data_IF_041877138737
#
_entry.id   IF_041877138737
#
_cell.length_a   1.000
_cell.length_b   1.000
_cell.length_c   1.000
_cell.angle_alpha   90.00
_cell.angle_beta   90.00
_cell.angle_gamma   90.00
#
_symmetry.space_group_name_H-M   'P 1'
#
loop_
_entity.id
_entity.type
_entity.pdbx_description
1 polymer ?
#
# COMPACT_ATOMS: atom_id res chain seq x y z
N UNK A 1 -9.00 1.09 -4.03
CA UNK A 1 -7.82 1.01 -3.80
C UNK A 1 -7.06 0.10 -2.86
N UNK A 2 -7.88 -0.42 -2.13
CA UNK A 2 -8.06 -1.49 -0.98
C UNK A 2 -7.87 -2.62 -1.78
N UNK A 3 -8.63 -3.12 -2.29
CA UNK A 3 -9.00 -4.04 -3.32
C UNK A 3 -7.93 -4.52 -4.28
N UNK A 4 -7.89 -3.62 -5.64
CA UNK A 4 -6.77 -3.43 -5.75
C UNK A 4 -5.01 -3.63 -5.93
N UNK A 5 -4.62 -3.30 -4.35
CA UNK A 5 -3.52 -3.62 -3.64
C UNK A 5 -3.40 -4.94 -3.37
N UNK A 6 -4.58 -6.00 -2.96
CA UNK A 6 -4.34 -6.87 -2.63
C UNK A 6 -4.15 -7.77 -3.96
N UNK A 7 -5.34 -7.29 -4.72
CA UNK A 7 -4.80 -8.09 -6.34
C UNK A 7 -3.40 -8.12 -6.81
N UNK A 8 -2.98 -6.83 -6.69
CA UNK A 8 -1.67 -6.94 -6.82
C UNK A 8 -0.77 -7.21 -6.16
N UNK A 9 -0.44 -7.59 -5.26
CA UNK A 9 -0.02 -8.78 -4.53
C UNK A 9 -0.27 -10.30 -5.13
N UNK A 10 -1.57 -10.61 -4.98
CA UNK A 10 -1.87 -11.80 -5.52
C UNK A 10 -1.52 -12.10 -6.64
N UNK A 11 -1.55 -11.31 -7.88
CA UNK A 11 -0.68 -11.62 -9.27
C UNK A 11 0.84 -11.68 -8.90
N UNK A 12 1.14 -10.39 -8.36
CA UNK A 12 2.83 -10.38 -7.81
C UNK A 12 3.06 -12.28 -7.47
N UNK A 13 2.48 -12.82 -6.27
CA UNK A 13 2.92 -14.24 -5.73
C UNK A 13 2.86 -15.46 -7.01
N UNK A 14 2.80 -15.18 -8.09
CA UNK A 14 2.10 -16.61 -8.90
C UNK A 14 2.07 -17.57 -8.07
N UNK A 15 0.81 -17.05 -7.81
CA UNK A 15 -0.33 -18.33 -6.90
C UNK A 15 -0.11 -18.54 -5.99
N UNK A 16 0.33 -18.18 -5.37
CA UNK A 16 1.21 -18.45 -3.92
C UNK A 16 0.30 -18.06 -2.78
N UNK A 17 -0.42 -16.88 -3.29
CA UNK A 17 -1.11 -16.18 -2.15
C UNK A 17 -2.27 -15.99 -2.80
N UNK A 18 -3.73 -16.85 -2.57
CA UNK A 18 -5.26 -16.65 -2.65
C UNK A 18 -6.18 -15.31 -1.47
N UNK A 19 -6.40 -14.41 -1.94
CA UNK A 19 -7.15 -13.52 -1.90
C UNK A 19 -8.47 -13.70 -1.57
N UNK A 20 -9.28 -14.14 -0.32
CA UNK A 20 -10.64 -14.14 -0.65
C UNK A 20 -11.12 -12.96 0.22
N UNK A 21 -12.71 -12.42 -0.37
CA UNK A 21 -13.55 -11.80 0.61
C UNK A 21 -14.17 -12.39 1.81
N UNK A 22 -13.79 -11.75 3.11
CA UNK A 22 -14.12 -12.25 4.06
C UNK A 22 -15.58 -11.96 4.20
N UNK A 23 -16.58 -12.49 4.53
CA UNK A 23 -18.29 -12.49 4.35
C UNK A 23 -18.28 -11.79 6.08
N UNK A 24 -17.83 -11.47 7.21
CA UNK A 24 -18.05 -11.07 8.55
C UNK A 24 -16.59 -10.14 8.78
N UNK A 25 -16.75 -8.80 8.88
CA UNK A 25 -15.38 -8.61 9.45
C UNK A 25 -14.92 -8.93 10.67
N UNK A 26 -15.37 -9.48 11.39
CA UNK A 26 -14.68 -10.32 12.71
C UNK A 26 -13.70 -11.84 11.83
N UNK A 27 -14.42 -12.03 11.02
CA UNK A 27 -13.48 -13.25 10.42
C UNK A 27 -12.74 -12.87 9.32
N UNK A 28 -12.10 -11.68 8.93
CA UNK A 28 -11.22 -11.01 7.91
C UNK A 28 -10.37 -10.90 8.86
N UNK A 29 -9.25 -11.65 8.38
CA UNK A 29 -7.50 -11.73 9.01
C UNK A 29 -6.89 -10.49 8.35
N UNK A 30 -7.38 -10.25 7.77
CA UNK A 30 -6.89 -8.60 7.14
C UNK A 30 -7.76 -7.50 6.94
N UNK A 31 -7.42 -6.75 7.32
CA UNK A 31 -8.85 -5.65 7.42
C UNK A 31 -7.70 -3.93 7.00
N UNK A 32 -8.60 -3.42 6.08
CA UNK A 32 -8.30 -2.17 5.80
C UNK A 32 -9.31 -0.69 6.47
N UNK A 33 -9.01 0.14 6.74
CA UNK A 33 -9.72 1.16 7.42
C UNK A 33 -9.29 2.58 6.60
N UNK A 34 -10.15 3.35 6.51
CA UNK A 34 -9.90 4.73 6.93
C UNK A 34 -9.80 4.95 7.64
N UNK A 35 -8.48 6.08 7.79
CA UNK A 35 -7.75 6.57 8.89
C UNK A 35 -8.59 8.21 8.78
N UNK A 36 -8.86 8.85 10.07
CA UNK A 36 -9.29 10.70 10.24
C UNK A 36 -7.90 10.39 9.92
N UNK A 37 -8.02 12.30 10.04
CA UNK A 37 -6.79 13.19 9.53
C UNK A 37 -5.74 13.78 10.77
N UNK A 38 -5.84 12.51 11.80
CA UNK A 38 -5.23 12.90 12.96
C UNK A 38 -3.88 12.09 13.00
N UNK A 39 -3.90 11.04 11.86
CA UNK A 39 -2.52 9.87 11.75
C UNK A 39 -1.77 10.94 11.09
N UNK A 40 -0.51 11.18 11.89
CA UNK A 40 0.55 11.73 11.11
C UNK A 40 1.07 11.19 10.00
N UNK A 41 0.84 9.95 10.08
CA UNK A 41 1.41 8.90 8.87
C UNK A 41 0.27 8.76 7.34
N UNK A 42 1.46 7.99 6.42
CA UNK A 42 0.34 7.89 5.56
C UNK A 42 -0.86 6.58 5.31
N UNK A 43 0.09 5.56 6.17
CA UNK A 43 -0.63 4.60 6.99
C UNK A 43 0.13 3.86 8.01
N UNK A 44 -0.37 2.51 8.39
CA UNK A 44 -0.12 1.83 9.63
C UNK A 44 -0.81 0.24 9.40
N UNK A 45 0.44 -0.43 9.47
CA UNK A 45 -0.47 -1.85 9.95
C UNK A 45 0.02 -2.43 11.35
N UNK A 46 -1.03 -2.77 11.71
CA UNK A 46 -1.08 -3.76 13.49
C UNK A 46 -1.22 -4.82 13.55
N UNK A 47 -0.49 -5.75 13.84
CA UNK A 47 -1.05 -6.97 14.08
C UNK A 47 -2.19 -6.85 14.75
N UNK A 48 -3.04 -8.22 14.21
CA UNK A 48 -4.23 -8.71 14.91
C UNK A 48 -4.43 -9.83 14.83
N UNK A 49 -5.13 -10.61 16.24
CA UNK A 49 -5.30 -12.57 15.93
C UNK A 49 -6.73 -12.38 15.60
N UNK A 50 -6.79 -13.14 14.70
CA UNK A 50 -8.52 -13.57 14.39
C UNK A 50 -8.49 -15.16 14.91
N UNK A 51 -8.91 -15.56 16.11
CA UNK A 51 -9.26 -16.79 15.76
C UNK A 51 -8.23 -18.07 16.46
N UNK A 52 -6.97 -16.88 17.27
CA UNK A 52 -5.68 -17.88 17.40
C UNK A 52 -4.75 -17.67 16.21
N UNK A 53 -5.25 -16.84 15.16
CA UNK A 53 -4.88 -16.92 13.54
C UNK A 53 -3.68 -15.37 13.53
N UNK A 54 -2.58 -15.28 12.91
CA UNK A 54 -2.18 -14.18 12.55
C UNK A 54 -2.94 -12.85 11.50
N UNK A 55 -3.07 -12.00 11.83
CA UNK A 55 -3.52 -11.40 10.75
C UNK A 55 -3.43 -10.05 10.72
N UNK A 56 -3.94 -8.84 10.28
CA UNK A 56 -3.83 -7.47 10.38
C UNK A 56 -4.47 -6.55 9.82
N UNK A 57 -4.22 -5.59 11.03
CA UNK A 57 -5.62 -4.32 10.83
C UNK A 57 -4.61 -2.98 9.87
N UNK A 58 -5.13 -2.81 8.97
CA UNK A 58 -4.23 -2.11 8.31
C UNK A 58 -5.61 -0.22 8.15
N UNK A 59 -4.46 0.72 8.31
CA UNK A 59 -4.99 2.06 8.87
C UNK A 59 -4.40 2.65 7.22
N UNK A 60 -5.02 3.39 6.82
CA UNK A 60 -4.96 4.62 5.49
C UNK A 60 -5.42 5.45 5.74
N UNK A 61 -4.88 6.78 5.37
CA UNK A 61 -5.06 8.07 5.41
C UNK A 61 -5.43 8.32 4.13
N UNK A 62 -6.75 8.76 3.36
CA UNK A 62 -7.32 9.05 2.36
C UNK A 62 -7.27 10.66 2.00
N UNK A 63 -6.56 11.61 3.07
CA UNK A 63 -6.63 13.28 2.91
C UNK A 63 -4.96 13.31 2.94
N UNK A 64 -4.63 14.09 1.97
CA UNK A 64 -2.75 14.45 2.50
C UNK A 64 -2.83 15.72 2.81
N UNK A 65 -3.67 16.56 3.36
CA UNK A 65 -3.32 17.42 3.87
C UNK A 65 -2.41 17.46 5.09
N UNK A 66 -2.61 16.68 6.13
CA UNK A 66 -1.62 16.46 7.29
C UNK A 66 0.10 15.81 7.07
N UNK A 67 -0.07 15.52 5.67
CA UNK A 67 1.31 14.60 4.95
C UNK A 67 2.48 15.77 4.58
N UNK A 68 2.52 17.15 4.86
CA UNK A 68 3.31 18.35 4.39
C UNK A 68 2.98 18.95 2.86
N UNK A 69 3.18 20.35 2.72
CA UNK A 69 2.59 20.92 2.47
C UNK A 69 3.11 20.83 0.33
N UNK A 70 3.60 19.90 0.24
CA UNK A 70 4.10 19.68 -1.26
C UNK A 70 3.35 18.08 -1.08
N UNK A 71 3.32 17.83 -0.89
CA UNK A 71 2.33 16.86 -0.90
C UNK A 71 0.56 16.91 -1.46
N UNK A 72 0.42 17.83 -0.16
CA UNK A 72 -0.79 18.13 -0.55
C UNK A 72 -1.49 19.27 -1.54
N UNK A 73 -0.08 20.07 -1.41
CA UNK A 73 -0.45 20.80 -2.65
C UNK A 73 -0.52 20.39 -4.19
N UNK A 74 0.32 19.29 -3.92
CA UNK A 74 0.75 18.19 -6.05
C UNK A 74 -0.87 17.36 -5.85
N UNK A 75 -1.54 17.20 -4.45
CA UNK A 75 -2.76 16.29 -4.24
C UNK A 75 -3.88 16.88 -4.68
N UNK A 76 -3.89 18.13 -4.70
CA UNK A 76 -4.58 19.03 -4.50
C UNK A 76 -4.59 19.66 -6.77
N UNK A 77 -3.58 19.75 -6.84
CA UNK A 77 -3.64 20.27 -8.23
C UNK A 77 -3.97 18.83 -9.23
N UNK A 78 -3.77 17.93 -8.74
CA UNK A 78 -3.81 16.46 -9.81
C UNK A 78 -4.23 15.19 -8.58
N UNK A 79 -5.52 15.04 -9.37
CA UNK A 79 -6.10 14.05 -8.57
C UNK A 79 -5.68 12.53 -8.60
N UNK A 80 -5.08 12.64 -9.52
CA UNK A 80 -4.53 10.96 -9.82
C UNK A 80 -3.44 11.02 -9.32
N UNK A 81 -2.47 12.06 -8.78
CA UNK A 81 -1.35 12.37 -7.93
C UNK A 81 -2.01 11.03 -6.61
N UNK A 82 -3.10 12.14 -6.09
CA UNK A 82 -3.55 11.96 -4.89
C UNK A 82 -3.83 10.21 -4.66
N UNK A 83 -4.99 9.89 -5.81
CA UNK A 83 -5.30 8.26 -6.02
C UNK A 83 -3.93 7.33 -5.99
N UNK A 84 -3.08 7.52 -6.62
CA UNK A 84 -1.70 7.26 -6.54
C UNK A 84 -0.84 7.01 -4.98
N UNK A 85 -1.17 8.15 -4.75
CA UNK A 85 -0.56 7.87 -3.07
C UNK A 85 -1.34 7.24 -1.89
N UNK A 86 -2.79 7.26 -2.11
CA UNK A 86 -3.77 6.16 -1.01
C UNK A 86 -3.41 4.66 -1.97
N UNK A 87 -3.18 4.12 -3.26
CA UNK A 87 -3.12 3.17 -3.70
C UNK A 87 -1.91 2.52 -3.10
N UNK A 88 -0.53 3.58 -3.87
CA UNK A 88 0.55 2.99 -3.14
C UNK A 88 1.04 2.55 -2.02
N UNK A 89 -0.06 3.65 -0.95
CA UNK A 89 0.40 3.85 0.72
C UNK A 89 -0.89 2.20 0.96
N UNK A 90 -1.47 1.74 0.54
CA UNK A 90 -2.28 0.67 0.71
C UNK A 90 -1.53 -0.62 0.02
N UNK A 91 -0.80 -0.45 -0.55
CA UNK A 91 0.02 -1.59 -1.41
C UNK A 91 1.35 -1.77 -0.76
N UNK A 92 1.82 -1.09 0.12
CA UNK A 92 2.84 -1.12 1.15
C UNK A 92 2.10 -1.78 2.25
N UNK A 93 1.27 -1.06 2.79
CA UNK A 93 0.74 -1.59 4.52
C UNK A 93 0.31 -2.90 4.03
N UNK A 94 -0.36 -3.83 3.06
CA UNK A 94 -0.90 -4.61 3.15
C UNK A 94 0.49 -5.37 2.55
N UNK A 95 1.50 -4.89 1.99
CA UNK A 95 2.82 -6.13 1.92
C UNK A 95 3.26 -6.66 3.44
N UNK A 96 3.33 -5.08 4.30
CA UNK A 96 3.46 -5.42 6.01
C UNK A 96 2.56 -6.69 6.65
N UNK A 97 1.25 -6.36 6.04
CA UNK A 97 0.43 -7.76 6.34
C UNK A 97 0.76 -9.08 5.88
N UNK A 98 1.64 -8.95 4.91
CA UNK A 98 2.11 -10.48 4.30
C UNK A 98 3.48 -10.65 4.67
N UNK A 99 3.65 -9.70 5.85
CA UNK A 99 4.95 -10.17 6.42
C UNK A 99 6.07 -9.56 5.97
N UNK A 100 5.93 -8.56 4.80
CA UNK A 100 7.46 -7.91 4.27
C UNK A 100 7.73 -6.80 5.14
N UNK A 101 9.26 -6.74 5.61
CA UNK A 101 9.71 -5.27 6.25
C UNK A 101 10.10 -4.69 5.06
N UNK A 102 10.45 -3.38 5.76
CA UNK A 102 10.98 -2.11 5.19
C UNK A 102 12.00 -2.47 4.30
N UNK A 103 12.29 -2.10 2.97
CA UNK A 103 14.04 -1.44 2.49
C UNK A 103 14.17 -0.48 2.41
N UNK A 104 15.81 0.33 1.80
CA UNK A 104 16.48 0.86 1.82
C UNK A 104 16.00 1.31 0.03
N UNK A 105 15.69 0.65 -0.82
CA UNK A 105 15.65 0.99 -2.25
C UNK A 105 14.52 1.51 -2.60
N UNK A 106 15.08 2.73 -2.75
CA UNK A 106 13.82 4.11 -4.01
C UNK A 106 12.94 2.74 -4.62
N UNK A 107 13.15 1.97 -5.12
CA UNK A 107 12.68 1.75 -6.44
C UNK A 107 11.24 0.39 -5.94
N UNK A 108 12.01 0.39 -4.82
CA UNK A 108 10.95 -0.53 -4.02
C UNK A 108 9.31 0.00 -3.61
N UNK A 109 7.86 -0.97 -3.32
CA UNK A 109 6.66 -0.50 -2.65
C UNK A 109 7.01 -0.38 -1.08
N UNK A 110 7.97 -1.35 -0.51
CA UNK A 110 8.28 -1.80 0.56
C UNK A 110 9.41 -0.59 1.52
N UNK A 111 10.07 0.68 0.36
CA UNK A 111 10.51 1.69 0.76
C UNK A 111 10.06 2.37 2.01
N UNK A 112 11.14 2.81 3.10
CA UNK A 112 10.92 4.01 3.89
C UNK A 112 11.35 5.14 3.67
N UNK A 113 10.84 6.02 4.12
CA UNK A 113 11.37 7.60 3.68
C UNK A 113 12.54 7.78 4.99
N UNK A 114 12.84 6.39 6.11
CA UNK A 114 13.57 6.96 6.96
C UNK A 114 15.17 7.38 6.48
N UNK A 115 15.08 6.52 5.05
CA UNK A 115 16.26 6.58 4.34
C UNK A 115 16.69 7.93 3.56
N UNK A 116 15.71 8.70 3.48
CA UNK A 116 15.21 9.96 2.83
C UNK A 116 14.84 9.89 2.12
N UNK A 117 15.12 10.72 0.44
CA UNK A 117 14.75 10.92 -0.82
C UNK A 117 13.75 11.46 -1.25
N UNK A 118 13.25 12.30 -2.58
CA UNK A 118 12.14 13.36 -2.50
C UNK A 118 10.77 12.10 -2.41
N UNK A 119 10.19 12.75 -1.79
CA UNK A 119 8.29 11.59 -1.12
C UNK A 119 7.93 12.20 -2.33
N UNK A 120 7.42 13.15 -2.78
CA UNK A 120 7.40 13.75 -4.14
C UNK A 120 7.27 12.87 -5.25
N UNK A 121 8.98 13.04 -5.85
CA UNK A 121 8.80 11.70 -7.12
C UNK A 121 9.04 10.48 -6.80
N UNK A 122 9.17 9.94 -5.56
CA UNK A 122 8.37 8.56 -4.93
C UNK A 122 7.66 8.21 -5.92
N UNK A 123 6.16 9.14 -5.57
CA UNK A 123 4.90 8.62 -5.98
C UNK A 123 4.79 9.03 -7.58
N UNK A 124 5.29 10.20 -7.65
CA UNK A 124 5.31 10.90 -9.50
C UNK A 124 5.51 9.55 -10.03
N UNK A 125 7.09 9.05 -9.88
CA UNK A 125 6.95 7.81 -10.72
C UNK A 125 6.21 6.90 -10.95
N UNK A 126 5.09 6.76 -10.15
CA UNK A 126 4.23 5.91 -10.38
C UNK A 126 3.03 6.43 -11.06
N UNK A 127 2.24 7.65 -10.95
CA UNK A 127 1.22 8.85 -11.92
C UNK A 127 1.67 8.84 -12.57
N UNK A 128 3.23 8.80 -13.43
CA UNK A 128 3.80 9.28 -14.63
C UNK A 128 2.78 7.97 -15.24
N UNK A 129 3.20 6.82 -15.31
CA UNK A 129 2.15 5.73 -15.81
C UNK A 129 0.98 5.58 -15.88
N UNK A 130 0.60 6.43 -15.28
CA UNK A 130 -0.82 6.68 -15.89
C UNK A 130 -1.52 7.22 -16.30
N UNK A 131 -3.23 7.03 -16.93
CA UNK A 131 -3.83 7.99 -17.94
C UNK A 131 -4.97 8.67 -17.01
N UNK A 132 -5.44 7.10 -16.54
CA UNK A 132 -6.78 7.34 -15.61
C UNK A 132 -6.22 7.09 -14.15
N UNK A 133 -7.75 6.89 -13.91
CA UNK A 133 -8.21 6.27 -12.49
C UNK A 133 -7.83 4.87 -12.60
N UNK A 134 -8.38 4.25 -13.62
CA UNK A 134 -8.71 2.84 -13.52
C UNK A 134 -7.91 2.18 -14.15
N UNK A 135 -6.72 2.62 -14.23
CA UNK A 135 -4.76 2.11 -15.11
C UNK A 135 -4.35 1.61 -13.62
N UNK A 136 -4.56 1.88 -12.64
CA UNK A 136 -4.03 1.35 -11.69
C UNK A 136 -4.48 0.07 -11.02
N UNK A 137 -5.69 -0.38 -11.38
CA UNK A 137 -5.87 -1.53 -11.16
C UNK A 137 -4.89 -2.63 -11.96
N UNK A 138 -4.37 -2.08 -13.26
CA UNK A 138 -3.40 -2.73 -13.84
C UNK A 138 -1.88 -2.75 -13.77
N UNK A 139 -1.78 -1.28 -13.40
CA UNK A 139 -0.59 -0.99 -13.15
C UNK A 139 -0.03 -0.99 -11.23
N UNK A 140 0.59 -1.99 -11.11
CA UNK A 140 0.84 -2.82 -9.63
C UNK A 140 1.93 -1.92 -8.91
N UNK A 141 2.97 -1.51 -9.40
CA UNK A 141 3.96 -1.15 -8.44
C UNK A 141 4.82 -1.31 -7.61
N UNK A 142 4.38 -2.83 -7.48
CA UNK A 142 5.51 -3.69 -7.18
C UNK A 142 6.92 -4.02 -7.79
N UNK A 143 7.60 -3.66 -7.17
CA UNK A 143 9.53 -4.11 -8.30
C UNK A 143 9.95 -5.38 -8.21
N UNK A 144 10.68 -6.06 -8.60
CA UNK A 144 11.00 -7.31 -8.82
C UNK A 144 11.62 -7.89 -7.21
N UNK A 145 12.17 -6.83 -6.45
CA UNK A 145 12.97 -7.00 -5.12
C UNK A 145 12.06 -7.67 -4.50
N UNK A 146 10.73 -6.66 -4.50
CA UNK A 146 9.40 -7.04 -3.20
C UNK A 146 8.91 -8.14 -3.63
N UNK A 147 8.49 -8.46 -4.68
CA UNK A 147 8.06 -9.74 -5.58
C UNK A 147 8.72 -10.84 -5.14
N UNK A 148 10.24 -10.87 -5.14
CA UNK A 148 11.21 -11.93 -4.68
C UNK A 148 11.20 -12.07 -3.17
N UNK A 149 11.08 -10.68 -2.58
CA UNK A 149 10.63 -11.17 -1.01
C UNK A 149 9.68 -11.82 -0.54
N UNK A 150 8.50 -11.31 -1.01
CA UNK A 150 7.13 -12.06 -1.24
C UNK A 150 7.01 -13.54 -1.14
N UNK A 151 8.30 -13.77 -1.98
CA UNK A 151 8.08 -15.45 -1.99
C UNK A 151 8.63 -16.01 -1.31
N UNK A 152 9.72 -15.41 -0.29
CA UNK A 152 10.38 -16.22 0.38
C UNK A 152 9.46 -16.06 1.76
N UNK A 153 8.52 -14.95 2.00
CA UNK A 153 7.88 -15.10 3.45
C UNK A 153 6.91 -15.64 3.07
N UNK A 154 6.41 -15.96 1.71
CA UNK A 154 4.99 -17.01 1.80
C UNK A 154 5.46 -18.34 1.48
N UNK A 155 6.84 -18.91 2.02
CA UNK A 155 7.39 -19.96 2.36
C UNK A 155 7.54 -20.35 3.87
#
# INVERSE_FOLDING_TARGET
>A
MGAWAFEAWQRASNGALKMLPAADERKARVRIYWASGRMHLYGETRPLDVDGRRGAAIYVLPELAGLGGEIAEAGVKDKLFRDSIVYLTCLHESGHALGLPHTADFADIMYTFQFGGDIVEYFARYRRALKRRTDIASTSGISTHDRLALMTAAK
#
